data_IF_627924904199
#
_entry.id   IF_627924904199
#
_cell.length_a   1.000
_cell.length_b   1.000
_cell.length_c   1.000
_cell.angle_alpha   90.00
_cell.angle_beta   90.00
_cell.angle_gamma   90.00
#
_symmetry.space_group_name_H-M   'P 1'
#
loop_
_entity.id
_entity.type
_entity.pdbx_description
1 polymer ?
#
# COMPACT_ATOMS: atom_id res chain seq x y z
N UNK A 1 3.45 3.25 -4.47
CA UNK A 1 5.01 3.88 -5.39
C UNK A 1 4.89 3.43 -6.68
N UNK A 2 6.15 4.38 -7.14
CA UNK A 2 6.68 4.84 -8.27
C UNK A 2 7.54 3.07 -7.82
N UNK A 3 7.33 2.47 -8.98
CA UNK A 3 8.40 0.69 -8.84
C UNK A 3 10.01 1.26 -9.74
N UNK A 4 9.57 1.54 -10.82
CA UNK A 4 11.38 2.17 -11.47
C UNK A 4 11.59 2.89 -10.95
N UNK A 5 11.74 4.10 -9.75
CA UNK A 5 12.47 4.54 -8.99
C UNK A 5 12.64 3.70 -7.65
N UNK A 6 11.90 2.78 -7.19
CA UNK A 6 12.37 1.83 -6.02
C UNK A 6 13.41 1.11 -6.59
N UNK A 7 13.30 0.15 -7.71
CA UNK A 7 14.64 -0.67 -8.45
C UNK A 7 15.35 -0.20 -8.51
N UNK A 8 15.29 1.34 -8.99
CA UNK A 8 17.41 2.15 -8.98
C UNK A 8 17.64 2.41 -7.41
N UNK A 9 16.93 2.17 -6.84
CA UNK A 9 16.84 2.91 -5.51
C UNK A 9 17.56 1.55 -5.04
N UNK A 10 17.17 0.08 -5.10
CA UNK A 10 17.69 -1.24 -4.57
C UNK A 10 18.83 -1.19 -5.17
N UNK A 11 18.99 -1.07 -6.77
CA UNK A 11 20.35 -1.04 -7.47
C UNK A 11 21.70 -0.21 -6.69
N UNK A 12 21.75 1.16 -6.12
CA UNK A 12 22.17 1.70 -5.86
C UNK A 12 22.36 1.67 -4.57
N UNK A 13 22.01 0.88 -3.49
CA UNK A 13 21.72 0.24 -1.94
C UNK A 13 22.70 -0.65 -2.16
N UNK A 14 22.91 -1.75 -3.04
CA UNK A 14 23.30 -2.90 -3.43
C UNK A 14 24.71 -2.20 -3.60
N UNK A 15 25.28 -1.80 -4.72
CA UNK A 15 26.65 -0.79 -5.08
C UNK A 15 26.86 0.27 -3.99
N UNK A 16 25.88 0.62 -3.21
CA UNK A 16 26.72 1.29 -1.49
C UNK A 16 26.97 0.40 -0.49
N UNK A 17 26.58 -0.95 -1.16
CA UNK A 17 26.47 -2.19 0.38
C UNK A 17 27.50 -1.90 0.96
N UNK A 18 28.97 -2.11 0.85
CA UNK A 18 29.87 -2.34 1.20
C UNK A 18 30.23 -1.21 1.95
N UNK A 19 30.54 -0.27 1.68
CA UNK A 19 30.44 1.03 1.91
C UNK A 19 29.99 2.04 3.18
N UNK A 20 28.54 1.56 3.06
CA UNK A 20 27.48 2.03 4.19
C UNK A 20 27.66 0.95 5.07
N UNK A 21 28.64 0.12 5.18
CA UNK A 21 28.54 -1.21 6.46
C UNK A 21 30.43 -1.41 6.76
N UNK A 22 31.56 -0.12 6.02
CA UNK A 22 32.61 -0.03 6.79
C UNK A 22 32.51 0.18 8.32
N UNK A 23 33.76 0.23 8.69
CA UNK A 23 34.11 0.79 9.85
C UNK A 23 33.71 1.99 10.08
N UNK A 24 33.92 3.05 9.48
CA UNK A 24 33.46 4.50 9.56
C UNK A 24 31.98 4.84 9.50
N UNK A 25 30.92 4.08 9.28
CA UNK A 25 29.49 4.26 8.86
C UNK A 25 28.77 3.38 9.95
N UNK A 26 29.31 2.01 9.24
CA UNK A 26 28.96 0.76 10.64
C UNK A 26 26.92 0.30 10.24
N UNK A 27 26.65 0.83 9.40
CA UNK A 27 24.78 0.93 9.05
C UNK A 27 24.48 -0.69 9.84
N UNK A 28 25.49 -1.44 9.68
CA UNK A 28 24.92 -3.13 10.42
C UNK A 28 24.59 -2.77 11.95
N UNK A 29 24.77 -1.92 12.53
CA UNK A 29 24.74 -1.62 14.01
C UNK A 29 23.27 -1.46 14.39
N UNK A 30 22.20 -1.26 13.19
CA UNK A 30 20.67 -1.39 13.21
C UNK A 30 20.40 -2.93 13.48
N UNK A 31 21.24 -3.49 13.16
CA UNK A 31 20.72 -5.38 13.28
C UNK A 31 21.32 -5.63 14.51
N UNK A 32 22.26 -5.03 15.20
CA UNK A 32 22.86 -4.98 16.11
C UNK A 32 21.88 -4.74 17.44
N UNK A 33 21.47 -3.69 17.38
CA UNK A 33 20.52 -2.96 18.42
C UNK A 33 19.41 -3.72 18.53
N UNK A 34 18.69 -4.09 17.51
CA UNK A 34 17.36 -4.85 17.42
C UNK A 34 17.62 -6.03 17.97
N UNK A 35 18.87 -6.94 17.80
CA UNK A 35 18.93 -8.30 18.55
C UNK A 35 19.25 -8.21 20.16
N UNK A 36 19.92 -7.15 20.92
CA UNK A 36 19.77 -6.80 21.91
C UNK A 36 19.07 -5.84 22.94
N UNK A 37 18.18 -5.26 21.90
CA UNK A 37 17.45 -4.38 23.12
C UNK A 37 16.20 -4.72 23.68
N UNK A 38 15.25 -6.08 22.97
CA UNK A 38 14.84 -6.52 23.70
C UNK A 38 14.90 -7.60 24.82
N UNK A 39 16.12 -8.33 25.23
CA UNK A 39 16.64 -8.73 26.30
C UNK A 39 16.94 -7.52 27.47
N UNK A 40 17.48 -6.39 27.24
CA UNK A 40 18.10 -5.27 27.75
C UNK A 40 16.64 -4.44 28.29
N UNK A 41 15.98 -4.61 27.60
CA UNK A 41 14.71 -4.21 28.41
C UNK A 41 13.66 -4.21 28.67
N UNK A 42 13.78 -6.11 28.60
CA UNK A 42 13.15 -7.10 29.54
C UNK A 42 13.55 -6.90 30.97
N UNK A 43 15.21 -7.54 30.82
CA UNK A 43 15.91 -6.85 31.99
C UNK A 43 15.45 -5.61 32.85
N UNK A 44 15.34 -4.48 32.35
CA UNK A 44 15.10 -3.58 32.62
C UNK A 44 13.63 -3.28 33.75
N UNK A 45 12.31 -3.84 32.33
CA UNK A 45 11.35 -3.91 33.19
C UNK A 45 11.36 -4.76 34.45
N UNK A 46 12.04 -5.91 34.50
CA UNK A 46 11.79 -7.13 35.38
C UNK A 46 12.48 -6.57 36.97
N UNK A 47 13.53 -5.77 36.43
CA UNK A 47 14.59 -4.91 37.91
C UNK A 47 13.72 -4.35 38.85
N UNK A 48 14.53 -4.39 39.81
CA UNK A 48 13.76 -3.68 41.04
C UNK A 48 14.24 -2.08 40.96
N UNK A 49 12.44 -1.21 41.68
CA UNK A 49 12.42 0.15 41.48
C UNK A 49 13.47 0.40 41.73
N UNK A 50 14.96 0.14 42.60
CA UNK A 50 15.88 1.28 42.94
C UNK A 50 16.65 0.93 42.14
N UNK A 51 16.86 0.16 41.31
CA UNK A 51 18.01 -0.21 39.98
C UNK A 51 17.20 0.36 38.80
N UNK A 52 15.91 0.53 38.34
CA UNK A 52 14.87 0.70 37.44
C UNK A 52 15.94 1.91 36.16
N UNK A 53 16.03 2.75 37.32
CA UNK A 53 16.39 3.60 36.04
C UNK A 53 17.96 3.63 35.79
N UNK A 54 18.97 2.73 36.62
CA UNK A 54 20.10 2.46 36.16
C UNK A 54 20.00 1.47 34.68
N UNK A 55 18.81 0.32 34.97
CA UNK A 55 18.92 -0.78 34.06
C UNK A 55 18.51 0.12 33.21
N UNK A 56 17.34 0.69 33.01
CA UNK A 56 17.19 1.35 31.58
C UNK A 56 17.96 2.42 31.20
N UNK A 57 19.05 3.14 31.30
CA UNK A 57 20.66 3.86 31.30
C UNK A 57 21.14 2.91 30.32
N UNK A 58 21.43 1.68 30.72
CA UNK A 58 22.29 0.53 30.04
C UNK A 58 21.34 0.21 28.54
N UNK A 59 19.91 0.14 28.89
CA UNK A 59 19.07 0.11 27.41
C UNK A 59 19.63 1.48 26.42
N UNK A 60 19.28 2.74 26.90
CA UNK A 60 19.69 3.86 26.10
C UNK A 60 20.90 4.00 26.02
N UNK A 61 21.98 3.03 26.21
CA UNK A 61 23.77 3.23 25.88
C UNK A 61 23.63 2.38 24.61
N UNK A 62 22.71 1.30 24.40
CA UNK A 62 22.78 0.23 23.32
C UNK A 62 21.94 1.23 22.12
N UNK A 63 20.83 1.88 22.76
CA UNK A 63 20.19 2.60 21.38
C UNK A 63 21.03 3.45 20.68
N UNK A 64 22.14 4.21 20.95
CA UNK A 64 22.88 5.20 20.70
C UNK A 64 22.55 6.28 20.65
N UNK A 65 22.34 5.94 18.88
CA UNK A 65 21.65 7.43 18.35
C UNK A 65 20.38 6.89 17.41
N UNK A 66 19.46 6.07 17.57
CA UNK A 66 18.31 5.63 17.37
C UNK A 66 17.03 6.72 17.98
N UNK A 67 17.21 6.24 18.93
CA UNK A 67 15.78 7.13 19.98
C UNK A 67 16.41 8.23 20.15
N UNK A 68 16.95 8.74 20.76
CA UNK A 68 17.61 9.93 21.81
C UNK A 68 18.39 10.52 20.25
N UNK A 69 17.23 11.99 20.12
CA UNK A 69 17.17 12.78 19.07
C UNK A 69 18.25 14.40 19.60
N UNK A 70 17.49 15.42 19.10
CA UNK A 70 18.27 16.60 19.67
C UNK A 70 17.07 16.74 21.33
N UNK A 71 16.01 16.38 20.96
CA UNK A 71 15.17 16.45 22.38
C UNK A 71 15.57 14.84 23.32
N UNK A 72 16.09 14.46 23.50
CA UNK A 72 17.15 13.32 23.98
C UNK A 72 15.16 12.41 24.75
N UNK A 73 14.80 12.10 23.80
CA UNK A 73 13.19 11.17 24.38
C UNK A 73 13.76 10.19 25.34
N UNK A 74 14.59 9.31 25.28
CA UNK A 74 15.04 8.10 26.36
C UNK A 74 15.74 8.60 27.27
N UNK A 75 16.79 9.58 27.10
CA UNK A 75 17.25 10.16 28.20
C UNK A 75 16.54 10.78 28.87
N UNK A 76 14.94 11.22 28.64
CA UNK A 76 13.74 11.21 29.18
C UNK A 76 12.78 10.44 30.12
N UNK A 77 12.95 9.04 29.34
CA UNK A 77 12.70 8.22 30.23
C UNK A 77 13.35 7.70 31.55
N UNK A 78 14.90 7.80 31.38
CA UNK A 78 15.89 7.33 32.52
C UNK A 78 16.45 7.97 33.60
N UNK A 79 15.46 9.61 33.06
CA UNK A 79 15.76 10.79 34.30
C UNK A 79 14.79 11.12 34.89
N UNK A 80 13.21 10.28 34.41
CA UNK A 80 12.39 10.58 35.02
C UNK A 80 11.77 9.38 35.61
N UNK A 81 12.64 8.36 35.60
CA UNK A 81 12.67 6.87 36.27
C UNK A 81 13.53 6.73 37.53
N UNK A 82 14.57 8.51 37.84
CA UNK A 82 14.69 7.93 38.73
C UNK A 82 13.80 8.95 40.36
N UNK A 83 13.42 9.44 39.30
CA UNK A 83 12.17 10.00 40.55
C UNK A 83 10.46 8.97 40.37
N UNK A 84 10.44 8.93 39.16
CA UNK A 84 9.05 8.40 39.50
C UNK A 84 9.40 6.42 38.91
N UNK A 85 9.62 5.65 39.22
CA UNK A 85 10.12 4.38 38.42
C UNK A 85 9.02 3.92 38.23
N UNK A 86 8.30 3.28 39.14
CA UNK A 86 6.97 2.89 38.76
C UNK A 86 5.83 3.37 37.78
N UNK A 87 6.00 4.37 37.90
CA UNK A 87 4.74 5.60 36.91
C UNK A 87 5.98 5.04 35.40
N UNK A 88 7.19 5.80 35.06
CA UNK A 88 7.75 5.31 33.86
C UNK A 88 7.79 3.92 33.71
N UNK A 89 7.77 2.79 34.66
CA UNK A 89 7.76 1.59 34.39
C UNK A 89 6.51 0.77 33.48
N UNK A 90 5.57 1.64 34.19
CA UNK A 90 4.16 1.08 33.85
C UNK A 90 3.70 1.67 32.64
N UNK A 91 4.04 2.70 31.91
CA UNK A 91 4.08 3.31 31.23
C UNK A 91 4.60 2.62 29.74
N UNK A 92 5.69 2.34 30.22
CA UNK A 92 6.39 1.44 29.34
C UNK A 92 5.71 0.24 28.88
N UNK A 93 5.43 -0.60 29.99
CA UNK A 93 4.51 -1.97 30.15
C UNK A 93 3.41 -1.56 29.16
N UNK A 94 2.19 -0.69 29.52
CA UNK A 94 1.34 -0.62 28.38
C UNK A 94 1.37 -0.41 26.91
N UNK A 95 2.35 0.53 26.81
CA UNK A 95 3.06 0.67 25.49
C UNK A 95 3.29 -0.92 24.56
N UNK A 96 4.28 -1.40 25.28
CA UNK A 96 5.02 -2.73 24.75
C UNK A 96 3.45 -3.67 25.25
N UNK A 97 2.26 -4.02 25.36
CA UNK A 97 1.45 -4.72 25.45
C UNK A 97 1.08 -5.28 24.52
N UNK A 98 0.41 -6.48 24.21
CA UNK A 98 0.37 -7.12 22.55
C UNK A 98 -0.83 -5.79 22.11
N UNK A 99 -1.37 -5.71 20.86
CA UNK A 99 -1.85 -5.25 20.44
C UNK A 99 -3.32 -5.96 19.25
N UNK A 100 -2.26 -7.45 19.27
CA UNK A 100 -2.95 -8.27 18.30
C UNK A 100 -2.93 -7.92 16.68
N UNK A 101 -1.74 -7.07 16.13
CA UNK A 101 -1.77 -6.61 14.95
C UNK A 101 -2.92 -5.39 14.93
N UNK A 102 -3.54 -4.98 15.97
CA UNK A 102 -4.44 -3.98 15.05
C UNK A 102 -4.24 -2.59 15.61
N UNK A 103 -3.90 -1.76 14.75
CA UNK A 103 -3.59 -0.54 14.31
C UNK A 103 -4.04 0.42 15.21
N UNK A 104 -5.52 0.01 15.72
CA UNK A 104 -6.18 1.26 16.17
C UNK A 104 -5.81 0.99 18.04
N UNK A 105 -5.29 -0.11 18.34
CA UNK A 105 -5.38 -0.38 19.75
C UNK A 105 -3.97 0.21 19.91
N UNK A 106 -3.10 -0.36 19.30
CA UNK A 106 -1.64 0.68 18.66
C UNK A 106 -1.25 2.10 18.88
N UNK A 107 -2.69 2.88 17.86
CA UNK A 107 -2.81 4.21 18.45
C UNK A 107 -3.04 4.63 19.52
N UNK A 108 -3.90 4.13 20.14
CA UNK A 108 -4.50 4.48 21.23
C UNK A 108 -3.38 4.38 22.78
N UNK A 109 -2.53 2.63 22.56
CA UNK A 109 -1.31 2.56 23.30
C UNK A 109 -0.69 3.70 23.48
N UNK A 110 0.20 4.40 21.71
CA UNK A 110 0.98 5.47 21.60
C UNK A 110 0.27 6.66 22.36
N UNK A 111 -0.89 7.02 22.20
CA UNK A 111 -1.70 8.33 22.34
C UNK A 111 -1.98 7.96 24.10
N UNK A 112 -2.01 6.99 24.97
CA UNK A 112 -1.57 6.99 26.42
C UNK A 112 -0.60 7.06 26.81
N UNK A 113 0.33 6.74 26.57
CA UNK A 113 2.00 6.87 26.63
C UNK A 113 2.10 8.30 26.44
N UNK A 114 2.17 8.85 25.57
CA UNK A 114 1.93 10.26 25.38
C UNK A 114 1.29 11.34 26.48
N UNK A 115 0.30 10.82 26.54
CA UNK A 115 -0.65 11.69 28.02
C UNK A 115 0.40 11.35 29.21
N UNK A 116 0.21 10.35 29.35
CA UNK A 116 1.18 10.02 30.77
C UNK A 116 2.31 10.44 30.88
N UNK A 117 3.32 10.57 29.97
CA UNK A 117 4.83 10.50 29.82
C UNK A 117 4.72 12.58 29.79
N UNK A 118 3.46 12.88 29.11
CA UNK A 118 3.82 14.35 29.56
C UNK A 118 3.17 15.04 30.72
N UNK A 119 2.41 14.31 31.59
CA UNK A 119 2.45 14.48 32.68
C UNK A 119 3.29 14.56 33.68
N UNK A 120 4.05 13.64 33.74
CA UNK A 120 5.71 13.52 34.68
C UNK A 120 6.62 14.31 33.93
N UNK A 121 6.57 14.63 32.73
CA UNK A 121 7.31 15.58 32.10
C UNK A 121 7.21 17.06 32.46
N UNK A 122 5.93 17.64 32.20
CA UNK A 122 5.55 18.89 32.66
C UNK A 122 5.58 18.83 34.83
N UNK A 123 5.36 18.07 35.13
CA UNK A 123 5.69 17.80 36.76
C UNK A 123 7.01 17.84 37.15
N UNK A 124 8.34 17.25 36.64
CA UNK A 124 8.95 17.49 36.62
C UNK A 124 10.72 18.68 35.71
N UNK A 125 9.80 18.44 34.84
CA UNK A 125 10.65 19.58 33.97
C UNK A 125 9.32 20.59 32.85
N UNK A 126 9.43 21.41 33.69
CA UNK A 126 7.54 21.94 32.73
C UNK A 126 8.64 22.78 31.92
N UNK A 127 7.76 23.26 30.89
CA UNK A 127 8.33 24.30 29.51
C UNK A 127 10.02 23.67 29.18
N UNK A 128 10.50 22.63 29.57
CA UNK A 128 11.65 22.26 28.66
C UNK A 128 11.04 21.89 27.18
N UNK A 129 12.06 22.25 26.32
CA UNK A 129 12.11 21.41 25.24
C UNK A 129 12.81 19.82 24.97
N UNK A 130 13.76 19.73 25.63
CA UNK A 130 14.52 18.20 26.66
C UNK A 130 13.40 17.49 26.68
N UNK A 131 13.66 16.17 26.63
CA UNK A 131 13.05 15.16 27.00
C UNK A 131 11.54 14.89 26.31
N UNK A 132 10.60 15.53 25.43
CA UNK A 132 9.85 15.56 24.71
C UNK A 132 10.11 13.84 23.74
N UNK A 133 8.70 13.16 23.87
CA UNK A 133 8.92 12.36 23.03
C UNK A 133 7.43 12.81 21.55
N UNK A 134 7.80 12.00 20.83
CA UNK A 134 7.40 11.98 19.83
C UNK A 134 7.27 10.68 18.59
N UNK A 135 6.32 11.20 17.49
CA UNK A 135 6.11 9.85 16.43
C UNK A 135 7.60 8.77 15.96
N UNK A 136 8.95 9.94 16.31
CA UNK A 136 10.03 9.01 15.54
C UNK A 136 10.70 8.13 17.07
N UNK A 137 10.29 8.58 18.35
CA UNK A 137 11.08 8.47 19.56
C UNK A 137 9.91 7.03 19.84
N UNK A 138 8.88 6.97 19.96
CA UNK A 138 7.67 5.94 20.25
C UNK A 138 7.58 4.87 19.18
N UNK A 139 7.40 4.99 17.84
CA UNK A 139 7.80 4.21 16.73
C UNK A 139 9.39 3.35 17.05
N UNK A 140 10.14 4.02 17.65
CA UNK A 140 12.13 3.38 17.78
C UNK A 140 11.37 2.81 18.78
N UNK A 141 11.05 3.03 20.13
CA UNK A 141 10.64 2.30 21.34
C UNK A 141 9.77 1.04 20.99
N UNK A 142 9.06 0.96 20.09
CA UNK A 142 8.15 -0.16 19.94
C UNK A 142 8.89 -1.27 18.60
N UNK A 143 9.39 -0.29 17.62
CA UNK A 143 10.75 -1.31 16.63
C UNK A 143 11.49 -2.20 17.40
N UNK A 144 12.48 -1.51 18.26
CA UNK A 144 13.31 -2.48 18.70
C UNK A 144 12.50 -3.14 19.52
N UNK A 145 11.67 -3.41 20.50
CA UNK A 145 11.06 -4.21 21.57
C UNK A 145 11.01 -5.81 20.45
N UNK A 146 9.86 -5.15 19.27
CA UNK A 146 9.71 -6.16 18.54
C UNK A 146 9.52 -5.52 16.35
N UNK A 147 10.71 -5.51 16.17
CA UNK A 147 10.83 -5.69 14.93
C UNK A 147 10.14 -6.07 14.12
N UNK A 148 9.86 -7.49 14.21
CA UNK A 148 8.97 -8.31 13.15
C UNK A 148 7.35 -7.68 12.96
N UNK A 149 6.89 -7.06 13.69
CA UNK A 149 5.95 -6.41 13.76
C UNK A 149 5.36 -4.82 13.78
N UNK A 150 6.22 -4.17 14.09
CA UNK A 150 6.45 -2.56 13.67
C UNK A 150 7.34 -2.01 13.00
N UNK A 151 7.26 -1.04 12.51
CA UNK A 151 8.47 0.01 11.24
C UNK A 151 8.78 1.08 12.08
N UNK A 152 9.94 1.52 12.14
CA UNK A 152 10.74 2.45 12.67
C UNK A 152 10.50 3.51 11.73
N UNK A 153 9.69 5.12 12.08
CA UNK A 153 9.85 6.00 11.88
C UNK A 153 10.57 7.29 12.01
N UNK A 154 10.98 7.97 11.11
CA UNK A 154 12.32 9.10 11.08
C UNK A 154 11.65 10.25 9.89
N UNK A 155 10.63 11.13 10.76
CA UNK A 155 10.66 11.99 9.75
C UNK A 155 11.06 12.57 8.37
N UNK A 156 12.18 12.97 8.75
CA UNK A 156 12.69 13.90 7.64
C UNK A 156 13.25 12.59 6.35
N UNK A 157 13.64 11.76 6.74
CA UNK A 157 14.44 10.46 5.74
C UNK A 157 12.84 9.67 5.05
N UNK A 158 11.90 9.67 5.87
CA UNK A 158 10.49 8.94 5.39
C UNK A 158 9.51 9.87 4.60
N UNK A 159 9.69 11.35 4.85
CA UNK A 159 9.42 12.19 4.04
C UNK A 159 10.26 12.68 2.84
N UNK A 160 11.84 12.47 2.76
CA UNK A 160 12.31 12.16 1.52
C UNK A 160 11.72 11.38 0.76
N UNK A 161 12.33 10.22 1.32
CA UNK A 161 11.50 8.74 0.68
C UNK A 161 10.55 8.68 -0.13
N UNK A 162 9.70 9.09 0.63
CA UNK A 162 7.99 8.79 -0.27
C UNK A 162 7.96 10.14 -1.23
N UNK A 163 8.53 11.02 -0.83
CA UNK A 163 8.00 12.19 -2.39
C UNK A 163 9.22 11.60 -3.21
N UNK A 164 10.50 11.01 -2.99
CA UNK A 164 11.41 10.24 -4.16
C UNK A 164 10.29 9.28 -4.94
N UNK A 165 9.55 8.16 -3.90
CA UNK A 165 9.05 7.37 -4.59
C UNK A 165 7.58 7.30 -5.02
N UNK A 166 7.08 8.80 -5.27
CA UNK A 166 5.73 9.33 -5.07
C UNK A 166 4.60 8.88 -4.71
N UNK A 167 5.08 8.42 -3.38
CA UNK A 167 4.21 8.22 -2.01
C UNK A 167 3.57 9.40 -1.81
N UNK A 168 2.29 10.07 -1.78
CA UNK A 168 2.07 11.30 -1.61
C UNK A 168 1.28 11.59 -0.32
N UNK A 169 0.33 10.00 0.12
CA UNK A 169 -0.31 10.32 1.49
C UNK A 169 0.31 11.10 2.69
N UNK A 170 -0.84 11.41 3.39
CA UNK A 170 -0.29 12.01 4.35
C UNK A 170 -0.56 11.24 6.01
N UNK A 171 0.90 10.88 6.24
CA UNK A 171 0.54 10.28 7.70
C UNK A 171 0.99 10.86 8.83
N UNK A 172 1.06 12.32 8.99
CA UNK A 172 0.89 13.55 9.60
C UNK A 172 2.68 13.87 10.16
N UNK A 173 2.51 14.63 11.22
CA UNK A 173 4.07 14.85 11.27
C UNK A 173 4.43 15.30 13.30
N UNK A 174 5.63 15.23 13.70
CA UNK A 174 5.70 15.26 15.22
C UNK A 174 5.13 14.50 15.93
N UNK A 175 4.55 14.55 16.76
CA UNK A 175 3.63 13.49 17.66
C UNK A 175 2.06 13.08 17.26
N UNK A 176 1.75 13.74 15.86
CA UNK A 176 1.07 12.82 15.30
C UNK A 176 1.80 12.08 14.16
N UNK A 177 0.82 11.02 13.74
CA UNK A 177 1.44 10.07 13.30
C UNK A 177 0.33 9.18 12.66
N UNK A 178 -0.36 9.08 11.39
CA UNK A 178 -1.71 7.95 11.09
C UNK A 178 -0.40 6.83 10.78
N UNK A 179 -0.60 5.60 11.39
CA UNK A 179 -0.17 4.29 11.23
C UNK A 179 -0.46 3.70 10.39
N UNK A 180 -1.69 3.62 10.18
CA UNK A 180 -2.20 2.61 8.81
C UNK A 180 -1.23 3.60 7.28
N UNK A 181 -1.64 4.16 7.31
CA UNK A 181 -1.03 5.40 5.99
C UNK A 181 0.97 4.84 6.11
N UNK A 182 1.58 5.07 7.09
CA UNK A 182 2.59 4.91 7.25
C UNK A 182 3.03 3.31 7.26
N UNK A 183 2.64 2.82 7.70
CA UNK A 183 2.35 1.39 7.48
C UNK A 183 2.27 1.11 5.93
N UNK A 184 1.07 1.09 5.41
CA UNK A 184 1.19 0.81 3.52
C UNK A 184 2.30 1.42 3.26
N UNK A 185 3.07 2.24 3.56
CA UNK A 185 4.02 2.74 2.64
C UNK A 185 5.20 1.77 2.99
N UNK A 186 5.56 1.31 4.28
CA UNK A 186 6.66 0.60 4.53
C UNK A 186 6.26 -0.79 3.84
N UNK A 187 4.73 -1.63 3.87
CA UNK A 187 4.67 -2.55 3.57
C UNK A 187 4.99 -2.95 1.62
N UNK A 188 4.29 -1.53 1.50
CA UNK A 188 4.26 -1.49 0.00
C UNK A 188 5.99 -1.84 -0.96
N UNK A 189 7.10 -1.00 0.27
CA UNK A 189 8.43 -1.30 -0.08
C UNK A 189 8.83 -2.69 0.18
N UNK A 190 8.53 -3.44 1.49
CA UNK A 190 8.92 -4.56 1.50
C UNK A 190 8.39 -5.33 0.51
N UNK A 191 7.61 -5.28 0.16
CA UNK A 191 6.73 -6.47 -0.93
C UNK A 191 7.41 -6.12 -1.95
N UNK A 192 8.02 -5.19 -2.34
CA UNK A 192 9.02 -4.90 -3.40
C UNK A 192 10.72 -5.45 -3.23
N UNK A 193 10.52 -5.17 -2.10
CA UNK A 193 12.24 -5.85 -1.42
C UNK A 193 12.14 -6.99 -1.57
N UNK A 194 10.89 -8.10 -1.23
CA UNK A 194 10.68 -9.28 -0.87
C UNK A 194 11.25 -9.95 -2.51
N UNK A 195 10.73 -9.42 -3.59
CA UNK A 195 10.74 -9.70 -4.87
C UNK A 195 11.79 -9.43 -5.33
N UNK A 196 12.81 -8.45 -5.09
CA UNK A 196 13.81 -8.40 -5.67
C UNK A 196 15.54 -9.27 -4.92
N UNK A 197 15.28 -10.12 -5.81
CA UNK A 197 16.29 -11.53 -5.40
C UNK A 197 18.14 -10.71 -5.43
N UNK A 198 18.40 -10.21 -5.72
CA UNK A 198 19.84 -9.59 -5.77
C UNK A 198 19.71 -8.73 -4.68
N UNK A 199 18.91 -7.45 -3.77
CA UNK A 199 18.84 -6.93 -3.13
C UNK A 199 18.72 -8.15 -1.78
N UNK A 200 18.07 -8.89 -2.06
CA UNK A 200 17.76 -9.99 -0.25
C UNK A 200 19.17 -10.85 -0.50
N UNK A 201 19.77 -12.02 -1.74
CA UNK A 201 21.11 -11.95 -1.31
C UNK A 201 22.09 -10.85 -0.79
N UNK A 202 22.07 -9.57 -1.14
CA UNK A 202 23.22 -8.50 -0.42
C UNK A 202 22.96 -8.65 0.83
N UNK A 203 21.29 -7.84 1.43
CA UNK A 203 21.23 -8.19 2.88
C UNK A 203 21.49 -9.72 3.07
N UNK A 204 21.43 -10.69 2.86
CA UNK A 204 22.15 -12.11 3.60
C UNK A 204 23.38 -12.18 3.65
N UNK A 205 24.34 -11.40 2.86
CA UNK A 205 25.97 -11.53 2.69
C UNK A 205 25.91 -10.86 4.25
N UNK A 206 25.18 -10.19 4.86
CA UNK A 206 25.62 -9.69 6.66
C UNK A 206 25.86 -10.45 7.46
N UNK A 207 25.07 -12.12 7.11
CA UNK A 207 25.83 -12.90 7.98
C UNK A 207 26.83 -13.61 6.94
N UNK A 208 27.56 -13.86 6.33
CA UNK A 208 28.71 -14.77 5.78
C UNK A 208 29.69 -14.45 5.55
N UNK A 209 30.10 -13.62 6.49
CA UNK A 209 31.41 -12.84 6.97
C UNK A 209 32.51 -12.38 6.39
N UNK A 210 31.32 -11.89 4.95
CA UNK A 210 32.17 -10.69 3.90
C UNK A 210 32.84 -9.61 4.84
N UNK A 211 31.79 -8.90 5.26
CA UNK A 211 32.05 -7.63 5.57
C UNK A 211 32.94 -7.61 6.87
N UNK A 212 33.31 -9.04 7.73
CA UNK A 212 34.33 -9.10 8.84
C UNK A 212 33.30 -7.68 9.77
N UNK A 213 32.63 -7.79 10.21
CA UNK A 213 31.55 -6.78 10.87
C UNK A 213 32.60 -7.26 12.45
N UNK A 214 32.62 -6.30 13.27
CA UNK A 214 33.26 -6.10 14.63
C UNK A 214 31.96 -6.26 15.46
N UNK A 215 32.28 -7.61 16.23
CA UNK A 215 31.41 -7.72 17.91
C UNK A 215 30.10 -7.89 17.25
N UNK A 216 29.05 -8.60 18.08
CA UNK A 216 27.71 -8.56 18.19
C UNK A 216 27.05 -9.76 17.79
N UNK A 217 25.91 -10.45 18.24
CA UNK A 217 24.79 -10.59 17.65
C UNK A 217 24.04 -9.93 16.25
N UNK A 218 23.89 -10.45 15.09
CA UNK A 218 22.34 -9.38 14.35
C UNK A 218 21.24 -10.16 14.45
N UNK A 219 20.37 -9.39 14.61
CA UNK A 219 19.14 -10.24 14.56
C UNK A 219 18.77 -10.06 12.93
N UNK A 220 17.87 -11.43 12.71
CA UNK A 220 17.92 -12.20 11.25
C UNK A 220 16.88 -11.80 10.54
N UNK A 221 16.12 -10.26 10.77
CA UNK A 221 15.23 -9.44 9.88
C UNK A 221 14.43 -10.22 8.70
N UNK A 222 13.29 -11.20 9.24
CA UNK A 222 12.73 -12.03 8.72
C UNK A 222 11.71 -11.37 7.80
N UNK A 223 11.42 -9.84 8.25
CA UNK A 223 10.04 -9.53 8.15
C UNK A 223 10.53 -8.19 7.19
N UNK A 224 12.12 -8.25 6.83
CA UNK A 224 12.85 -7.19 5.81
C UNK A 224 11.95 -5.29 6.37
N UNK A 225 11.95 -5.57 8.21
CA UNK A 225 11.58 -4.01 8.17
C UNK A 225 12.86 -3.29 8.69
N UNK A 226 13.72 -3.86 9.19
CA UNK A 226 14.63 -3.68 9.49
C UNK A 226 15.88 -2.90 8.01
N UNK A 227 15.72 -3.65 7.15
CA UNK A 227 16.28 -3.29 5.89
C UNK A 227 15.07 -1.96 5.35
N UNK A 228 14.12 -2.55 5.36
CA UNK A 228 13.07 -1.15 4.73
C UNK A 228 13.45 -0.12 5.21
N UNK A 229 13.85 0.00 6.76
CA UNK A 229 14.46 1.11 7.28
C UNK A 229 15.23 1.57 7.44
N UNK A 230 16.53 0.79 7.05
CA UNK A 230 17.82 1.09 6.03
C UNK A 230 17.73 1.72 5.25
N UNK A 231 17.32 1.00 3.86
CA UNK A 231 16.91 1.83 2.41
C UNK A 231 16.82 3.21 2.99
N UNK A 232 15.51 3.57 3.41
CA UNK A 232 14.72 4.63 3.97
C UNK A 232 15.89 5.79 4.56
N UNK A 233 16.66 5.21 5.36
CA UNK A 233 17.25 5.91 5.62
C UNK A 233 18.80 6.97 4.92
N UNK A 234 19.14 5.32 4.72
CA UNK A 234 20.29 5.21 3.67
C UNK A 234 20.42 5.96 2.02
N UNK A 235 18.74 6.41 1.66
CA UNK A 235 18.42 7.12 0.59
C UNK A 235 18.98 8.91 1.53
N UNK A 236 19.14 9.02 2.31
CA UNK A 236 19.02 10.42 2.41
C UNK A 236 20.41 10.76 2.93
N UNK A 237 21.06 9.49 3.64
CA UNK A 237 22.65 9.81 4.41
C UNK A 237 23.30 9.56 3.20
N UNK A 238 23.21 8.25 2.74
CA UNK A 238 24.35 8.03 1.42
C UNK A 238 24.15 8.45 0.04
N UNK A 239 23.40 9.43 -0.13
CA UNK A 239 23.11 9.86 -1.31
C UNK A 239 22.92 8.92 -2.11
N UNK A 240 22.25 7.63 -1.68
CA UNK A 240 21.30 6.71 -2.33
C UNK A 240 20.37 7.87 -3.72
N UNK A 241 19.68 8.64 -3.47
CA UNK A 241 19.48 9.49 -4.55
C UNK A 241 19.74 9.87 -5.44
N UNK A 242 21.31 10.50 -5.66
CA UNK A 242 22.27 10.58 -6.81
C UNK A 242 21.98 10.08 -7.94
N UNK A 243 20.85 11.00 -8.75
CA UNK A 243 21.17 10.42 -10.39
C UNK A 243 19.66 9.57 -10.33
N UNK A 244 18.59 9.40 -9.07
CA UNK A 244 16.86 9.58 -8.88
C UNK A 244 16.45 10.18 -9.93
N UNK A 245 16.32 10.60 -10.99
CA UNK A 245 15.19 11.72 -11.42
C UNK A 245 13.75 11.33 -10.90
N UNK A 246 13.48 12.47 -10.36
CA UNK A 246 11.79 12.45 -9.33
C UNK A 246 12.11 14.06 -9.44
N UNK A 247 10.32 14.09 -9.63
CA UNK A 247 9.69 15.50 -9.50
C UNK A 247 9.40 15.66 -7.99
N UNK A 248 9.82 16.71 -7.68
CA UNK A 248 9.67 17.51 -5.76
C UNK A 248 7.92 18.02 -6.04
N UNK A 249 7.44 17.63 -5.71
CA UNK A 249 6.50 18.15 -5.77
C UNK A 249 5.80 18.86 -4.38
N UNK A 250 5.52 20.29 -4.26
CA UNK A 250 4.79 20.85 -3.22
C UNK A 250 3.29 20.27 -2.94
N UNK A 251 2.88 20.81 -1.78
CA UNK A 251 1.29 20.42 -0.99
C UNK A 251 0.39 20.43 -2.24
N UNK A 252 0.50 21.39 -3.07
CA UNK A 252 -0.88 21.35 -3.82
C UNK A 252 -0.45 20.46 -5.02
N UNK A 253 0.71 20.81 -5.53
CA UNK A 253 0.72 19.66 -6.91
C UNK A 253 0.52 17.74 -6.23
N UNK A 254 0.77 17.67 -4.48
CA UNK A 254 0.59 16.64 -4.36
C UNK A 254 -0.65 15.95 -4.37
N UNK A 255 -1.68 17.26 -3.93
CA UNK A 255 -3.06 17.09 -3.68
C UNK A 255 -3.39 16.75 -5.04
N UNK A 256 -3.25 17.79 -6.54
CA UNK A 256 -4.05 17.85 -7.63
C UNK A 256 -3.42 15.92 -8.13
N UNK A 257 -2.25 15.67 -7.75
CA UNK A 257 -1.56 14.33 -7.95
C UNK A 257 -2.42 13.26 -7.75
N UNK A 258 -3.08 13.35 -6.55
CA UNK A 258 -3.50 12.60 -5.62
C UNK A 258 -5.69 12.11 -6.41
N UNK A 259 -6.15 13.34 -6.43
CA UNK A 259 -7.40 13.83 -7.03
C UNK A 259 -6.98 12.94 -8.67
N UNK A 260 -6.02 13.52 -9.67
CA UNK A 260 -5.72 12.68 -10.95
C UNK A 260 -6.00 11.23 -10.50
N UNK A 261 -5.26 10.88 -9.73
CA UNK A 261 -4.85 9.08 -9.00
C UNK A 261 -6.46 8.81 -8.94
N UNK A 262 -6.58 8.86 -8.19
CA UNK A 262 -8.45 8.43 -7.80
C UNK A 262 -9.22 8.48 -8.57
N UNK A 263 -9.53 9.63 -9.86
CA UNK A 263 -9.90 10.23 -10.90
C UNK A 263 -9.62 8.62 -12.48
N UNK A 264 -8.35 8.51 -12.71
CA UNK A 264 -7.66 7.34 -13.60
C UNK A 264 -8.37 6.32 -13.03
N UNK A 265 -8.24 6.02 -11.79
CA UNK A 265 -8.80 4.80 -11.24
C UNK A 265 -10.45 4.56 -11.25
N UNK A 266 -10.85 5.53 -11.30
CA UNK A 266 -12.45 5.52 -11.56
C UNK A 266 -12.72 5.27 -12.43
N UNK A 267 -11.95 6.47 -13.42
CA UNK A 267 -12.12 5.91 -15.15
C UNK A 267 -11.63 4.49 -15.75
N UNK A 268 -10.65 4.07 -15.20
CA UNK A 268 -10.36 3.00 -15.47
C UNK A 268 -11.27 1.30 -15.12
N UNK A 269 -12.02 2.11 -13.58
CA UNK A 269 -12.90 1.02 -13.42
C UNK A 269 -14.58 1.17 -14.26
N UNK A 270 -14.58 2.34 -14.75
CA UNK A 270 -15.50 2.88 -16.13
C UNK A 270 -14.83 1.85 -17.36
N UNK A 271 -13.69 2.27 -17.61
CA UNK A 271 -13.64 1.46 -18.80
C UNK A 271 -14.16 -0.07 -18.92
N UNK A 272 -13.09 -1.02 -17.68
CA UNK A 272 -13.33 -2.20 -17.60
C UNK A 272 -14.32 -2.91 -17.57
N UNK A 273 -15.35 -1.98 -16.89
CA UNK A 273 -16.67 -2.40 -17.00
C UNK A 273 -17.08 -1.76 -18.39
N UNK A 274 -17.36 -1.24 -19.40
CA UNK A 274 -17.78 -0.62 -20.54
C UNK A 274 -17.41 -1.91 -21.41
N UNK A 275 -16.23 -2.55 -21.05
CA UNK A 275 -15.18 -3.74 -22.30
C UNK A 275 -15.90 -5.05 -21.93
N UNK A 276 -16.40 -4.91 -20.54
CA UNK A 276 -16.77 -6.64 -20.39
C UNK A 276 -18.60 -6.52 -20.67
N UNK A 277 -19.26 -5.52 -20.71
CA UNK A 277 -20.92 -4.94 -21.28
C UNK A 277 -20.41 -4.93 -22.85
N UNK A 278 -18.93 -4.56 -23.68
CA UNK A 278 -19.12 -5.05 -24.91
C UNK A 278 -18.79 -6.34 -25.20
N UNK A 279 -18.50 -6.83 -24.49
CA UNK A 279 -17.68 -8.67 -24.57
C UNK A 279 -18.91 -9.43 -24.67
N UNK A 280 -19.79 -8.82 -23.78
CA UNK A 280 -21.38 -9.63 -23.09
C UNK A 280 -21.96 -9.26 -24.74
N UNK A 281 -22.26 -8.37 -24.83
CA UNK A 281 -22.69 -7.57 -26.38
C UNK A 281 -22.61 -8.97 -27.92
N UNK A 282 -21.31 -8.37 -27.93
CA UNK A 282 -20.66 -9.59 -28.91
C UNK A 282 -20.90 -10.94 -28.61
N UNK A 283 -20.68 -11.50 -27.52
CA UNK A 283 -21.31 -12.89 -27.26
C UNK A 283 -22.39 -12.83 -27.67
N UNK A 284 -23.55 -12.17 -26.65
CA UNK A 284 -25.04 -12.57 -27.21
C UNK A 284 -25.02 -12.55 -29.00
N UNK A 285 -24.57 -11.10 -29.76
CA UNK A 285 -24.77 -11.19 -30.91
C UNK A 285 -24.36 -12.57 -31.72
N UNK A 286 -23.20 -12.89 -31.56
CA UNK A 286 -22.57 -14.54 -32.03
C UNK A 286 -23.71 -15.19 -31.76
N UNK A 287 -24.16 -15.52 -30.28
CA UNK A 287 -25.23 -16.71 -29.92
C UNK A 287 -26.35 -16.57 -30.79
N UNK A 288 -26.73 -15.73 -30.74
CA UNK A 288 -27.92 -15.41 -31.47
C UNK A 288 -27.72 -15.67 -32.86
N UNK A 289 -27.04 -15.19 -33.65
CA UNK A 289 -26.35 -15.61 -34.62
C UNK A 289 -25.71 -16.94 -35.47
N UNK A 290 -25.35 -17.55 -34.25
CA UNK A 290 -24.90 -19.18 -34.76
C UNK A 290 -26.09 -20.26 -34.21
N UNK A 291 -27.03 -20.02 -33.77
CA UNK A 291 -28.36 -20.59 -33.25
C UNK A 291 -29.52 -20.48 -34.37
N UNK A 292 -29.89 -18.93 -34.94
CA UNK A 292 -30.53 -18.92 -36.15
C UNK A 292 -30.00 -19.19 -37.07
N UNK A 293 -30.71 -19.73 -38.05
CA UNK A 293 -30.17 -20.63 -39.54
C UNK A 293 -30.94 -19.59 -40.49
N UNK A 294 -30.55 -19.55 -41.74
CA UNK A 294 -31.32 -19.26 -42.81
C UNK A 294 -32.74 -20.46 -43.25
N UNK A 295 -33.65 -20.04 -43.64
CA UNK A 295 -34.92 -21.15 -43.22
C UNK A 295 -35.63 -21.26 -42.20
N UNK A 296 -35.00 -20.98 -41.16
CA UNK A 296 -36.04 -20.97 -39.86
C UNK A 296 -37.17 -20.76 -39.88
N UNK A 297 -38.02 -20.94 -39.21
CA UNK A 297 -39.24 -20.16 -38.44
C UNK A 297 -39.41 -19.42 -37.96
N UNK A 298 -39.88 -18.05 -37.96
CA UNK A 298 -39.66 -17.09 -36.91
C UNK A 298 -41.05 -16.58 -36.87
N UNK A 299 -41.46 -15.88 -35.72
CA UNK A 299 -42.96 -15.49 -35.34
C UNK A 299 -42.47 -14.06 -35.39
N UNK A 300 -42.91 -13.00 -35.54
CA UNK A 300 -42.72 -11.75 -35.65
C UNK A 300 -43.97 -10.78 -35.09
N UNK A 301 -44.53 -10.15 -34.11
CA UNK A 301 -45.44 -9.80 -33.31
C UNK A 301 -46.29 -8.81 -34.17
N UNK A 302 -45.77 -8.12 -35.23
CA UNK A 302 -46.76 -7.25 -36.64
C UNK A 302 -46.83 -8.57 -37.48
N UNK A 303 -46.00 -9.19 -37.85
CA UNK A 303 -46.15 -9.59 -39.36
C UNK A 303 -46.40 -11.04 -39.59
N UNK A 304 -46.57 -12.09 -38.08
CA UNK A 304 -47.05 -13.17 -37.98
C UNK A 304 -45.87 -14.00 -38.41
N UNK A 305 -46.03 -15.21 -38.81
CA UNK A 305 -45.49 -16.44 -39.22
C UNK A 305 -44.47 -15.94 -40.58
N UNK A 306 -42.68 -15.92 -40.41
CA UNK A 306 -42.29 -15.48 -41.49
C UNK A 306 -40.81 -16.53 -41.62
N UNK A 307 -40.03 -16.56 -42.80
CA UNK A 307 -39.20 -17.61 -42.39
C UNK A 307 -37.59 -16.31 -43.13
N UNK A 308 -36.91 -16.81 -42.23
CA UNK A 308 -35.19 -16.38 -42.48
C UNK A 308 -34.73 -16.57 -43.75
N UNK A 309 -34.40 -15.39 -44.49
CA UNK A 309 -33.24 -14.89 -45.62
C UNK A 309 -32.31 -15.05 -45.76
N UNK A 310 -31.56 -14.09 -44.33
CA UNK A 310 -30.79 -13.57 -44.00
C UNK A 310 -30.74 -13.70 -42.74
N UNK A 311 -29.71 -13.47 -42.07
CA UNK A 311 -29.05 -12.94 -40.72
C UNK A 311 -27.45 -12.55 -40.28
N UNK A 312 -27.34 -11.23 -39.97
CA UNK A 312 -25.83 -11.15 -39.56
C UNK A 312 -26.11 -10.33 -37.73
N UNK A 313 -25.41 -9.97 -37.26
CA UNK A 313 -25.16 -9.51 -35.89
C UNK A 313 -25.98 -8.21 -35.99
N UNK A 314 -26.44 -7.78 -36.85
CA UNK A 314 -27.22 -6.50 -36.73
C UNK A 314 -28.49 -6.61 -37.42
N UNK A 315 -28.49 -7.82 -38.34
CA UNK A 315 -30.14 -7.69 -38.81
C UNK A 315 -30.72 -8.75 -39.28
N UNK A 316 -31.77 -9.69 -39.20
CA UNK A 316 -32.45 -10.22 -39.62
C UNK A 316 -33.43 -10.08 -41.15
N UNK A 317 -33.10 -10.43 -41.59
CA UNK A 317 -33.90 -10.43 -43.08
C UNK A 317 -34.82 -11.60 -43.14
N UNK A 318 -36.29 -11.53 -43.44
CA UNK A 318 -37.55 -12.47 -43.63
C UNK A 318 -38.54 -12.41 -44.55
N UNK A 319 -38.94 -13.37 -44.73
CA UNK A 319 -39.95 -13.56 -45.87
C UNK A 319 -41.23 -13.59 -45.17
N UNK A 320 -41.92 -12.95 -44.46
CA UNK A 320 -43.67 -13.06 -43.98
C UNK A 320 -44.53 -13.13 -45.23
N UNK A 321 -45.19 -13.87 -45.94
CA UNK A 321 -46.24 -14.22 -46.99
C UNK A 321 -46.43 -12.99 -48.04
N UNK A 322 -46.77 -11.83 -47.14
CA UNK A 322 -47.09 -10.41 -47.64
C UNK A 322 -45.85 -9.74 -48.10
N UNK A 323 -44.99 -9.99 -46.93
CA UNK A 323 -43.63 -8.90 -46.79
C UNK A 323 -42.38 -9.14 -46.65
N UNK A 324 -41.62 -8.69 -47.28
CA UNK A 324 -40.02 -9.17 -47.10
C UNK A 324 -40.05 -8.09 -45.83
N UNK A 325 -39.31 -8.21 -45.33
CA UNK A 325 -38.87 -6.83 -43.73
C UNK A 325 -37.51 -7.68 -42.90
N UNK A 326 -36.44 -6.69 -42.99
CA UNK A 326 -35.53 -6.24 -42.64
C UNK A 326 -35.43 -5.71 -40.42
N UNK A 327 -35.06 -6.27 -39.44
CA UNK A 327 -35.43 -6.51 -38.69
C UNK A 327 -34.00 -6.32 -37.97
N UNK A 328 -33.89 -5.13 -37.13
CA UNK A 328 -32.83 -5.25 -35.95
C UNK A 328 -32.92 -6.62 -34.94
N UNK A 329 -31.36 -7.22 -35.38
CA UNK A 329 -31.48 -8.41 -34.79
C UNK A 329 -31.51 -8.05 -32.60
N UNK A 330 -30.53 -7.11 -32.17
CA UNK A 330 -30.86 -6.68 -31.21
C UNK A 330 -32.12 -6.19 -30.38
N UNK A 331 -32.36 -5.51 -31.34
CA UNK A 331 -33.92 -4.95 -31.01
C UNK A 331 -35.03 -5.68 -31.06
N UNK A 332 -34.83 -6.77 -32.27
CA UNK A 332 -35.93 -7.73 -32.16
C UNK A 332 -35.93 -8.67 -31.09
N UNK A 333 -35.08 -9.04 -30.56
CA UNK A 333 -35.27 -10.23 -29.49
C UNK A 333 -35.38 -9.51 -27.97
N UNK A 334 -34.79 -7.90 -28.09
CA UNK A 334 -34.65 -7.72 -26.66
C UNK A 334 -36.09 -6.91 -26.06
N UNK A 335 -36.57 -6.39 -27.31
CA UNK A 335 -37.85 -5.97 -26.82
C UNK A 335 -39.20 -7.11 -27.07
N UNK A 336 -39.10 -8.66 -28.12
CA UNK A 336 -39.87 -9.22 -27.91
C UNK A 336 -40.66 -9.58 -29.19
N UNK A 337 -40.17 -8.85 -30.62
CA UNK A 337 -40.90 -8.25 -31.37
C UNK A 337 -40.72 -9.76 -32.52
N UNK A 338 -39.43 -10.34 -32.30
CA UNK A 338 -39.44 -11.62 -32.41
C UNK A 338 -39.04 -12.71 -31.89
N UNK A 339 -39.84 -13.94 -32.02
CA UNK A 339 -39.49 -15.56 -31.15
C UNK A 339 -38.91 -16.05 -32.41
N UNK A 340 -38.00 -16.74 -32.20
CA UNK A 340 -37.76 -17.82 -32.94
C UNK A 340 -37.96 -19.54 -32.62
N UNK A 341 -38.28 -20.40 -33.50
CA UNK A 341 -39.08 -21.66 -33.06
C UNK A 341 -37.61 -22.51 -32.89
N UNK A 342 -36.66 -22.30 -31.68
CA UNK A 342 -36.07 -23.41 -31.20
C UNK A 342 -35.46 -23.84 -29.80
N UNK A 343 -34.98 -24.73 -29.29
CA UNK A 343 -35.24 -25.32 -28.13
C UNK A 343 -34.46 -24.02 -27.07
N UNK A 344 -34.98 -23.77 -26.32
CA UNK A 344 -34.54 -22.69 -25.56
C UNK A 344 -34.12 -21.26 -25.26
N UNK A 345 -34.84 -21.03 -26.45
CA UNK A 345 -34.88 -19.42 -27.17
C UNK A 345 -35.19 -18.85 -25.67
N UNK A 346 -35.85 -18.77 -24.52
CA UNK A 346 -36.32 -17.83 -23.71
C UNK A 346 -35.41 -18.28 -22.96
N UNK A 347 -34.63 -18.88 -22.63
CA UNK A 347 -33.30 -18.93 -21.66
C UNK A 347 -32.04 -17.79 -22.45
N UNK A 348 -31.53 -17.91 -23.59
CA UNK A 348 -30.83 -16.97 -24.27
C UNK A 348 -31.27 -15.93 -24.38
N UNK A 349 -32.64 -15.40 -24.67
CA UNK A 349 -33.75 -14.31 -24.43
C UNK A 349 -32.78 -13.80 -22.84
N UNK A 350 -33.47 -14.67 -21.86
CA UNK A 350 -33.32 -13.94 -20.41
C UNK A 350 -31.54 -13.47 -20.10
N UNK A 351 -31.00 -14.60 -20.78
CA UNK A 351 -29.33 -13.99 -20.50
C UNK A 351 -29.15 -12.35 -20.85
N UNK A 352 -29.52 -12.61 -22.11
CA UNK A 352 -29.00 -11.40 -22.97
C UNK A 352 -29.89 -10.21 -23.22
N UNK A 353 -30.98 -10.17 -22.66
CA UNK A 353 -32.09 -9.40 -22.76
C UNK A 353 -31.42 -7.44 -22.62
N UNK A 354 -31.02 -7.47 -21.53
CA UNK A 354 -30.75 -6.19 -20.97
C UNK A 354 -29.72 -5.58 -21.72
N UNK A 355 -28.37 -6.17 -21.76
CA UNK A 355 -27.19 -5.99 -22.89
C UNK A 355 -28.07 -5.75 -24.12
N UNK A 356 -28.82 -6.34 -24.82
CA UNK A 356 -29.30 -6.30 -26.36
C UNK A 356 -30.28 -5.07 -26.24
N UNK A 357 -31.05 -4.56 -25.43
CA UNK A 357 -31.37 -3.44 -24.87
C UNK A 357 -30.78 -1.78 -25.13
N UNK A 358 -29.50 -2.21 -24.54
CA UNK A 358 -28.50 -1.29 -24.81
C UNK A 358 -27.70 -1.52 -25.18
N UNK A 359 -27.65 -2.19 -26.71
CA UNK A 359 -26.71 -1.98 -27.64
C UNK A 359 -26.19 -0.95 -28.19
N UNK A 360 -27.23 0.58 -28.23
CA UNK A 360 -26.27 1.39 -29.41
C UNK A 360 -25.60 2.07 -27.93
N UNK A 361 -25.73 2.21 -27.09
CA UNK A 361 -25.09 3.03 -25.65
C UNK A 361 -23.84 2.04 -25.35
N UNK A 362 -24.12 0.62 -25.15
CA UNK A 362 -22.50 -0.23 -25.04
C UNK A 362 -21.82 0.06 -26.13
N UNK A 363 -22.12 -0.08 -27.14
CA UNK A 363 -20.92 0.25 -28.72
C UNK A 363 -20.56 1.87 -28.19
N UNK A 364 -20.96 2.52 -28.05
CA UNK A 364 -20.00 3.80 -27.74
C UNK A 364 -20.01 4.33 -26.39
N UNK A 365 -20.11 3.89 -25.39
CA UNK A 365 -19.72 3.97 -24.07
C UNK A 365 -18.13 3.33 -23.46
N UNK A 366 -17.68 2.22 -24.65
CA UNK A 366 -16.13 1.93 -24.64
C UNK A 366 -15.07 2.61 -25.44
N UNK A 367 -15.50 3.19 -26.42
CA UNK A 367 -15.06 4.45 -27.00
C UNK A 367 -14.95 5.73 -26.18
N UNK A 368 -15.96 5.94 -25.52
CA UNK A 368 -15.85 7.41 -24.89
C UNK A 368 -15.01 7.24 -23.61
N UNK A 369 -15.14 5.75 -22.69
CA UNK A 369 -14.40 5.88 -21.83
C UNK A 369 -12.96 5.63 -21.92
N UNK A 370 -12.75 4.69 -22.88
CA UNK A 370 -11.19 4.62 -23.61
C UNK A 370 -10.82 6.43 -24.08
N UNK A 371 -11.82 7.10 -24.44
CA UNK A 371 -11.26 8.43 -24.65
C UNK A 371 -10.77 9.10 -22.96
N UNK A 372 -11.65 9.24 -22.37
CA UNK A 372 -11.80 9.71 -21.11
C UNK A 372 -10.59 9.57 -19.78
N UNK A 373 -10.50 7.75 -20.37
CA UNK A 373 -9.14 7.14 -19.24
C UNK A 373 -7.64 8.09 -20.07
N UNK A 374 -7.68 8.11 -21.09
CA UNK A 374 -6.14 8.67 -21.87
C UNK A 374 -5.73 9.73 -21.26
N UNK A 375 -6.86 10.43 -20.64
CA UNK A 375 -5.97 12.06 -20.08
C UNK A 375 -5.67 11.58 -19.16
N UNK A 376 -5.93 10.32 -18.13
CA UNK A 376 -5.24 10.04 -17.31
C UNK A 376 -4.53 8.79 -16.85
N UNK A 377 -4.06 8.26 -18.26
CA UNK A 377 -3.52 6.69 -17.87
C UNK A 377 -1.48 6.97 -17.30
N UNK A 378 -1.36 8.02 -16.98
CA UNK A 378 0.16 7.66 -16.41
C UNK A 378 -0.03 7.89 -14.81
N UNK A 379 -1.38 8.24 -14.62
CA UNK A 379 -1.66 8.46 -13.19
C UNK A 379 -1.46 6.46 -13.02
N UNK A 380 -1.91 5.56 -13.61
CA UNK A 380 -2.27 4.02 -13.74
C UNK A 380 -1.51 3.14 -13.20
N UNK A 381 0.19 3.21 -12.61
CA UNK A 381 0.70 2.69 -12.48
C UNK A 381 0.61 2.22 -10.73
#
# INVERSE_FOLDING_TARGET
>A
MNKDILHQIFTRYIERFDYINDSAHEEYYKWQVCHEFPDLMKKALESDSNEFAKALYEVKKATYNIIDSYTQPFSGLVDLAKSEPESVRRILIDLYAGDGGDLKIRMQKISNFFEKYNELLDKYYPDSFLYKQNSHSVSALLFLNDPDNHYMYKATQSRRFADCVEFYDDWGSGDIIDLDIYHRMCDELVSEIKKNKELLDTDASRFDGRLKLPGGQLHLDTEKHILAFDIIYCCSVYDIFDGVSYTKRNAKEKQLYLENKEKAQHLKAIHEKAKAEKDLLEEALMCFTNIISVGDKIHHIKYGEGIIESIDEKYIVADFKQKKAQISLPIGIANGLLKVDMKDYDGYVAKYQDVLKRHTSVRHNLENAARSLKQYEDYLE
#
